data_IF_579259761427
#
_entry.id   IF_579259761427
#
_cell.length_a   1.000
_cell.length_b   1.000
_cell.length_c   1.000
_cell.angle_alpha   90.00
_cell.angle_beta   90.00
_cell.angle_gamma   90.00
#
_symmetry.space_group_name_H-M   'P 1'
#
loop_
_entity.id
_entity.type
_entity.pdbx_description
1 polymer ?
#
# COMPACT_ATOMS: atom_id res chain seq x y z
N UNK A 1 1.06 -9.62 1.07
CA UNK A 1 2.05 -8.97 1.71
C UNK A 1 2.78 -8.50 0.51
N UNK A 2 4.11 -9.47 -0.20
CA UNK A 2 4.42 -8.64 -1.26
C UNK A 2 4.21 -8.23 -2.31
N UNK A 3 2.96 -8.68 -2.62
CA UNK A 3 1.97 -7.77 -3.65
C UNK A 3 1.22 -6.31 -3.31
N UNK A 4 1.36 -6.60 -2.29
CA UNK A 4 1.02 -5.18 -1.31
C UNK A 4 2.39 -3.88 -1.50
N UNK A 5 3.61 -4.57 -1.46
CA UNK A 5 4.67 -3.89 -1.58
C UNK A 5 4.66 -3.35 -2.90
N UNK A 6 4.60 -4.56 -3.83
CA UNK A 6 4.48 -4.11 -5.78
C UNK A 6 3.35 -3.00 -6.38
N UNK A 7 2.33 -3.15 -5.46
CA UNK A 7 1.45 -2.02 -5.77
C UNK A 7 1.67 -0.12 -4.94
N UNK A 8 2.21 -0.46 -3.87
CA UNK A 8 2.87 0.45 -3.38
C UNK A 8 3.97 1.36 -4.21
N UNK A 9 5.00 0.39 -4.57
CA UNK A 9 5.80 0.83 -5.32
C UNK A 9 5.46 1.76 -6.66
N UNK A 10 4.34 0.54 -7.52
CA UNK A 10 3.83 1.17 -8.31
C UNK A 10 3.10 2.69 -7.93
N UNK A 11 2.28 3.01 -6.99
CA UNK A 11 1.88 3.94 -6.83
C UNK A 11 2.64 4.98 -6.78
N UNK A 12 3.73 4.98 -5.88
CA UNK A 12 4.92 6.10 -5.57
C UNK A 12 5.57 6.87 -6.86
N UNK A 13 5.89 5.51 -7.95
CA UNK A 13 6.52 5.30 -9.23
C UNK A 13 5.10 6.40 -9.68
N UNK A 14 4.16 6.34 -9.97
CA UNK A 14 3.32 6.89 -10.31
C UNK A 14 3.26 8.81 -10.02
N UNK A 15 3.04 8.52 -8.62
CA UNK A 15 3.18 10.42 -8.22
C UNK A 15 4.69 10.72 -8.39
N UNK A 16 5.49 10.12 -8.94
CA UNK A 16 6.88 10.41 -9.02
C UNK A 16 6.64 11.47 -10.47
N UNK A 17 5.68 10.83 -11.36
CA UNK A 17 5.76 10.66 -12.79
C UNK A 17 4.46 11.98 -13.22
N UNK A 18 3.83 12.58 -12.28
CA UNK A 18 2.54 13.22 -12.27
C UNK A 18 3.46 14.74 -12.99
N UNK A 19 2.49 14.90 -14.48
CA UNK A 19 2.85 16.36 -14.77
C UNK A 19 2.91 17.51 -14.07
N UNK A 20 3.47 18.13 -13.93
CA UNK A 20 3.42 20.09 -13.15
C UNK A 20 2.47 21.15 -14.18
N UNK A 21 1.92 20.89 -15.12
CA UNK A 21 0.90 21.51 -15.53
C UNK A 21 -0.08 20.13 -16.85
N UNK A 22 -0.72 20.92 -16.87
CA UNK A 22 -1.83 20.25 -18.49
C UNK A 22 -1.88 21.40 -19.29
N UNK A 23 -0.69 21.79 -20.12
CA UNK A 23 -1.07 22.67 -21.02
C UNK A 23 -1.07 22.68 -22.68
N UNK A 24 -1.51 21.23 -22.82
CA UNK A 24 -1.69 20.56 -24.51
C UNK A 24 -2.41 19.52 -24.13
N UNK A 25 -3.20 19.30 -25.42
CA UNK A 25 -3.96 18.02 -25.31
C UNK A 25 -2.96 16.45 -25.18
N UNK A 26 -1.65 16.54 -25.21
CA UNK A 26 -1.20 15.63 -25.35
C UNK A 26 -0.42 15.64 -23.31
N UNK A 27 -0.31 16.39 -22.78
CA UNK A 27 -0.41 16.41 -21.07
C UNK A 27 -1.56 16.20 -20.50
N UNK A 28 -2.89 16.12 -21.33
CA UNK A 28 -4.18 16.02 -20.66
C UNK A 28 -4.33 14.69 -20.96
N UNK A 29 -3.57 13.80 -22.10
CA UNK A 29 -3.76 12.52 -22.25
C UNK A 29 -2.99 11.65 -21.38
N UNK A 30 -1.63 12.38 -21.08
CA UNK A 30 -0.90 11.72 -20.01
C UNK A 30 -1.34 11.77 -18.50
N UNK A 31 -1.90 13.19 -17.92
CA UNK A 31 -2.42 13.48 -17.09
C UNK A 31 -3.43 12.40 -16.89
N UNK A 32 -4.69 11.83 -17.75
CA UNK A 32 -5.40 11.00 -17.75
C UNK A 32 -5.20 9.78 -17.82
N UNK A 33 -4.15 9.08 -18.27
CA UNK A 33 -3.93 7.56 -18.47
C UNK A 33 -2.51 7.93 -16.41
N UNK A 34 -1.95 8.72 -16.36
CA UNK A 34 -1.30 8.56 -14.79
C UNK A 34 -2.69 8.65 -13.79
N UNK A 35 -4.08 9.52 -13.90
CA UNK A 35 -5.44 9.32 -13.15
C UNK A 35 -5.75 7.89 -12.97
N UNK A 36 -5.56 7.25 -14.06
CA UNK A 36 -6.70 5.93 -14.53
C UNK A 36 -5.86 4.80 -13.89
N UNK A 37 -4.36 4.77 -13.84
CA UNK A 37 -3.66 4.04 -13.26
C UNK A 37 -3.38 3.85 -11.80
N UNK A 38 -3.72 5.46 -11.34
CA UNK A 38 -3.65 6.16 -9.86
C UNK A 38 -4.72 5.17 -9.15
N UNK A 39 -5.57 5.57 -9.53
CA UNK A 39 -7.52 4.74 -9.59
C UNK A 39 -7.31 3.15 -9.52
N UNK A 40 -6.95 2.82 -10.60
CA UNK A 40 -6.74 1.13 -10.78
C UNK A 40 -5.84 0.28 -9.65
N UNK A 41 -4.43 1.53 -9.10
CA UNK A 41 -3.86 0.32 -8.47
C UNK A 41 -4.21 0.80 -6.81
N UNK A 42 -5.00 2.09 -6.72
CA UNK A 42 -5.63 2.12 -5.54
C UNK A 42 -6.81 1.14 -5.04
N UNK A 43 -7.49 0.93 -5.76
CA UNK A 43 -8.66 -0.03 -5.72
C UNK A 43 -8.42 -2.09 -5.92
N UNK A 44 -6.90 -2.16 -6.40
CA UNK A 44 -6.47 -3.34 -6.49
C UNK A 44 -5.75 -3.50 -5.12
N UNK A 45 -4.57 -2.55 -4.63
CA UNK A 45 -4.37 -2.46 -3.00
C UNK A 45 -5.01 -2.55 -1.99
N UNK A 46 -6.39 -1.48 -2.16
CA UNK A 46 -7.56 -1.96 -1.06
C UNK A 46 -8.06 -3.47 -0.75
N UNK A 47 -8.22 -4.01 -2.33
CA UNK A 47 -8.85 -5.65 -2.14
C UNK A 47 -7.97 -6.59 -2.12
N UNK A 48 -6.78 -6.19 -1.99
CA UNK A 48 -5.61 -6.63 -1.01
C UNK A 48 -5.61 -6.95 0.05
N UNK A 49 -5.36 -5.50 0.78
CA UNK A 49 -5.67 -5.47 2.49
C UNK A 49 -7.11 -6.01 2.65
N UNK A 50 -7.91 -6.02 2.19
CA UNK A 50 -9.01 -6.49 2.50
C UNK A 50 -9.01 -7.86 2.63
N UNK A 51 -8.85 -8.34 1.56
CA UNK A 51 -8.45 -10.03 1.53
C UNK A 51 -7.69 -10.58 2.71
N UNK A 52 -6.55 -9.63 3.10
CA UNK A 52 -5.66 -10.26 3.67
C UNK A 52 -6.01 -10.00 5.44
N UNK A 53 -7.51 -8.47 5.38
CA UNK A 53 -8.14 -8.78 6.76
C UNK A 53 -8.99 -9.50 7.11
N UNK A 54 -8.96 -10.28 6.70
CA UNK A 54 -9.70 -11.56 7.38
C UNK A 54 -9.59 -11.91 8.77
N UNK A 55 -11.00 -11.53 9.17
CA UNK A 55 -11.58 -11.33 10.78
C UNK A 55 -10.88 -12.67 11.33
N UNK A 56 -11.19 -13.72 10.81
CA UNK A 56 -11.25 -14.98 11.45
C UNK A 56 -9.31 -15.19 11.84
N UNK A 57 -8.11 -14.80 10.91
CA UNK A 57 -6.78 -14.96 11.23
C UNK A 57 -6.92 -13.97 11.73
N UNK A 58 -6.85 -12.79 12.06
CA UNK A 58 -6.70 -11.37 12.62
C UNK A 58 -7.41 -12.52 14.29
N UNK A 59 -8.57 -12.46 14.66
CA UNK A 59 -8.60 -13.18 15.69
C UNK A 59 -7.81 -14.09 16.43
N UNK A 60 -7.65 -15.30 15.70
CA UNK A 60 -6.54 -16.32 16.35
C UNK A 60 -5.51 -15.79 16.03
N UNK A 61 -4.99 -14.75 15.69
CA UNK A 61 -3.18 -14.08 16.16
C UNK A 61 -3.25 -13.11 17.36
N UNK A 62 -4.80 -12.20 17.50
CA UNK A 62 -5.05 -11.51 18.19
C UNK A 62 -5.83 -12.19 19.92
N UNK A 63 -5.78 -13.85 19.96
CA UNK A 63 -6.30 -14.78 20.64
C UNK A 63 -4.81 -15.84 21.40
N UNK A 64 -3.72 -15.53 20.69
CA UNK A 64 -2.47 -16.50 20.81
C UNK A 64 -2.08 -16.03 22.19
N UNK A 65 -1.38 -17.34 22.63
CA UNK A 65 -1.40 -17.12 24.34
C UNK A 65 0.06 -16.33 24.26
N UNK A 66 1.04 -16.15 22.89
CA UNK A 66 2.48 -15.11 23.10
C UNK A 66 2.12 -13.85 23.06
N UNK A 67 2.85 -12.90 23.59
CA UNK A 67 2.17 -11.84 23.57
C UNK A 67 3.04 -10.81 22.55
N UNK A 68 4.07 -11.54 22.16
CA UNK A 68 4.97 -10.99 20.88
C UNK A 68 3.48 -10.78 19.65
N UNK A 69 3.46 -12.25 19.39
CA UNK A 69 2.45 -12.33 18.40
C UNK A 69 0.99 -11.60 18.61
N UNK A 70 0.89 -11.12 19.51
CA UNK A 70 -0.65 -10.11 19.77
C UNK A 70 -0.12 -9.15 19.65
N UNK A 71 0.85 -8.51 19.67
CA UNK A 71 1.54 -7.37 19.58
C UNK A 71 1.91 -7.11 18.13
N UNK A 72 2.13 -8.32 17.33
CA UNK A 72 2.14 -8.14 15.69
C UNK A 72 1.08 -8.24 14.99
N UNK A 73 -0.32 -8.79 15.91
CA UNK A 73 -1.55 -8.61 15.17
C UNK A 73 -1.91 -7.28 14.87
N UNK A 74 -1.80 -6.40 16.21
CA UNK A 74 -2.46 -4.88 16.37
C UNK A 74 -1.25 -3.97 15.96
N UNK A 75 -0.09 -4.18 15.52
CA UNK A 75 0.63 -3.28 14.39
C UNK A 75 0.64 -3.45 13.44
N UNK A 76 0.26 -5.20 12.55
CA UNK A 76 -0.76 -5.40 11.25
C UNK A 76 -1.59 -5.08 11.11
N UNK A 77 -2.53 -4.81 11.90
CA UNK A 77 -4.24 -4.29 11.80
C UNK A 77 -4.11 -2.54 11.58
N UNK A 78 -3.10 -2.06 12.80
CA UNK A 78 -2.88 -0.52 12.65
C UNK A 78 -2.58 -0.14 10.85
N UNK A 79 -1.31 -1.04 10.58
CA UNK A 79 -0.72 -0.77 8.84
C UNK A 79 -1.88 -0.75 8.11
N UNK A 80 -3.07 -2.14 8.48
CA UNK A 80 -3.75 -1.95 7.17
C UNK A 80 -5.21 -0.51 7.15
N UNK A 81 -5.62 0.02 8.65
CA UNK A 81 -6.03 0.52 9.12
C UNK A 81 -5.58 2.01 8.09
N UNK A 82 -4.18 2.65 8.38
CA UNK A 82 -3.48 3.71 7.97
C UNK A 82 -3.81 3.62 6.79
N UNK A 83 -3.51 2.26 5.90
CA UNK A 83 -3.24 1.85 4.25
C UNK A 83 -4.91 2.57 3.74
N UNK A 84 -5.91 1.84 4.72
CA UNK A 84 -7.29 1.76 3.80
C UNK A 84 -7.13 3.32 3.70
N UNK A 85 -7.28 4.01 4.56
CA UNK A 85 -7.26 5.57 4.97
C UNK A 85 -6.68 6.58 4.12
N UNK A 86 -5.23 6.68 4.05
CA UNK A 86 -4.91 6.70 2.47
C UNK A 86 -5.28 6.57 0.75
N UNK A 87 -5.95 5.10 1.09
CA UNK A 87 -6.18 5.27 -0.25
C UNK A 87 -7.59 5.64 -0.77
N UNK A 88 -8.31 5.88 0.37
CA UNK A 88 -9.65 6.74 0.52
C UNK A 88 -9.39 7.92 0.19
N UNK A 89 -8.11 8.90 0.53
CA UNK A 89 -7.90 10.43 0.27
C UNK A 89 -7.00 9.96 -0.86
N UNK A 90 -6.78 9.03 -1.43
CA UNK A 90 -5.88 9.04 -3.07
C UNK A 90 -6.83 8.52 -4.08
N UNK A 91 -7.84 8.27 -3.55
CA UNK A 91 -9.14 7.88 -4.49
C UNK A 91 -10.29 9.35 -4.89
N UNK A 92 -10.16 9.72 -3.84
CA UNK A 92 -10.83 11.38 -4.13
C UNK A 92 -10.16 12.17 -4.53
N UNK A 93 -8.85 12.19 -4.43
CA UNK A 93 -8.03 13.33 -4.72
C UNK A 93 -7.74 12.66 -6.27
N UNK A 94 -7.66 11.72 -6.73
CA UNK A 94 -7.51 10.41 -8.02
C UNK A 94 -8.92 11.51 -8.95
N UNK A 95 -10.25 11.18 -8.14
CA UNK A 95 -11.29 11.72 -8.60
C UNK A 95 -11.55 12.90 -9.32
N UNK A 96 -11.16 14.07 -8.50
CA UNK A 96 -11.04 15.20 -8.35
C UNK A 96 -10.18 15.55 -9.57
N UNK A 97 -8.82 14.97 -9.54
CA UNK A 97 -7.74 15.00 -10.60
C UNK A 97 -8.51 14.89 -12.20
N UNK A 98 -9.32 13.74 -12.04
CA UNK A 98 -9.76 13.41 -13.01
C UNK A 98 -10.86 14.17 -13.78
N UNK A 99 -11.48 15.06 -12.83
CA UNK A 99 -12.73 15.69 -13.54
C UNK A 99 -12.15 16.94 -13.98
N UNK A 100 -10.83 17.65 -13.18
CA UNK A 100 -10.00 18.64 -13.64
C UNK A 100 -9.66 18.53 -14.86
N UNK A 101 -8.93 17.52 -15.53
CA UNK A 101 -8.00 17.37 -16.70
C UNK A 101 -9.43 17.32 -17.64
N UNK A 102 -10.68 17.24 -17.51
CA UNK A 102 -11.34 16.76 -18.40
C UNK A 102 -12.67 18.13 -18.89
N UNK A 103 -12.39 19.06 -17.26
CA UNK A 103 -13.35 20.57 -17.71
C UNK A 103 -12.42 21.21 -17.87
N UNK A 104 -12.63 22.43 -18.24
CA UNK A 104 -12.42 23.77 -18.51
C UNK A 104 -11.74 24.03 -19.91
N UNK A 105 -11.34 25.28 -19.87
CA UNK A 105 -10.14 25.62 -21.02
C UNK A 105 -8.78 25.59 -20.04
N UNK A 106 -7.70 25.70 -21.44
CA UNK A 106 -6.15 25.11 -20.85
C UNK A 106 -5.84 26.22 -19.52
N UNK A 107 -5.78 26.87 -19.58
CA UNK A 107 -5.46 28.41 -18.35
C UNK A 107 -6.15 28.06 -16.95
N UNK A 108 -7.17 27.82 -17.00
CA UNK A 108 -7.63 27.41 -15.53
C UNK A 108 -7.58 25.46 -15.39
N UNK A 109 -7.72 24.82 -16.24
CA UNK A 109 -6.91 23.57 -15.99
C UNK A 109 -5.72 23.83 -15.63
N UNK A 110 -4.90 24.22 -15.74
CA UNK A 110 -3.67 23.82 -15.75
C UNK A 110 -3.56 24.28 -14.05
N UNK A 111 -3.58 25.36 -13.85
CA UNK A 111 -3.88 26.00 -12.37
C UNK A 111 -4.95 25.38 -11.33
N UNK A 112 -5.55 24.87 -11.92
CA UNK A 112 -6.95 23.49 -10.59
C UNK A 112 -5.82 22.39 -10.50
N UNK A 113 -5.28 21.94 -11.58
CA UNK A 113 -4.21 20.79 -11.62
C UNK A 113 -2.59 21.15 -11.21
N UNK A 114 -2.41 22.00 -10.88
CA UNK A 114 -1.05 22.17 -9.94
C UNK A 114 -1.47 22.20 -8.69
N UNK A 115 -2.63 22.69 -8.00
CA UNK A 115 -3.08 22.58 -6.95
C UNK A 115 -3.65 21.26 -6.37
N UNK A 116 -4.08 20.74 -7.32
CA UNK A 116 -4.20 19.11 -6.89
C UNK A 116 -3.28 18.10 -6.57
N UNK A 117 -2.28 18.57 -7.65
CA UNK A 117 -0.94 17.74 -7.31
C UNK A 117 -0.36 18.15 -6.25
N UNK A 118 -0.22 19.45 -5.52
CA UNK A 118 0.35 19.83 -4.40
C UNK A 118 -0.40 19.21 -3.08
N UNK A 119 -2.01 19.12 -3.22
CA UNK A 119 -2.56 18.45 -2.28
C UNK A 119 -2.61 17.22 -1.87
N UNK A 120 -2.15 16.35 -3.30
CA UNK A 120 -2.19 14.98 -3.49
C UNK A 120 -0.52 14.58 -2.91
N UNK A 121 0.58 15.57 -2.85
CA UNK A 121 2.08 15.47 -3.10
C UNK A 121 2.19 15.78 -1.07
N UNK A 122 1.29 16.16 -0.23
CA UNK A 122 0.70 16.86 0.91
C UNK A 122 0.30 15.71 1.71
N UNK A 123 -0.91 14.83 0.80
CA UNK A 123 -1.12 13.87 1.58
C UNK A 123 -0.46 12.73 1.70
N UNK A 124 0.18 12.40 0.76
CA UNK A 124 1.59 11.22 0.67
C UNK A 124 2.32 11.82 1.58
N UNK A 125 2.83 12.54 2.07
CA UNK A 125 3.88 13.20 2.98
C UNK A 125 3.49 13.49 4.27
N UNK A 126 2.38 13.57 4.32
CA UNK A 126 1.14 13.56 5.99
C UNK A 126 1.35 12.13 6.48
N UNK A 127 1.01 11.01 5.14
CA UNK A 127 0.56 9.95 5.59
C UNK A 127 1.79 9.04 5.38
N UNK A 128 3.02 9.29 5.49
CA UNK A 128 3.97 8.78 5.35
C UNK A 128 4.04 7.36 4.68
N UNK A 129 4.03 7.23 3.40
CA UNK A 129 3.75 6.01 2.71
C UNK A 129 4.99 4.84 2.58
N UNK A 130 6.22 5.81 2.67
CA UNK A 130 7.52 5.35 2.83
C UNK A 130 7.50 4.40 4.26
N UNK A 131 6.87 5.02 5.00
CA UNK A 131 7.51 3.90 6.82
C UNK A 131 6.12 3.04 6.49
N UNK A 132 5.48 3.11 5.43
CA UNK A 132 4.85 1.82 5.86
C UNK A 132 4.91 1.00 4.83
N UNK A 133 5.97 1.12 3.85
CA UNK A 133 6.79 0.22 3.24
C UNK A 133 7.37 -0.37 3.81
N UNK A 134 8.48 0.28 4.58
CA UNK A 134 9.25 0.25 5.79
C UNK A 134 8.83 -1.09 6.60
N UNK A 135 7.49 -1.14 7.13
CA UNK A 135 7.09 -1.63 8.08
C UNK A 135 6.58 -2.79 7.58
N UNK A 136 5.84 -3.08 6.82
CA UNK A 136 5.81 -4.21 5.78
C UNK A 136 7.26 -5.09 5.44
N UNK A 137 8.09 -4.30 5.07
CA UNK A 137 9.58 -5.29 4.80
C UNK A 137 9.72 -5.82 5.93
N UNK A 138 9.63 -5.02 7.34
CA UNK A 138 10.04 -5.76 8.74
C UNK A 138 9.05 -7.12 8.91
N UNK A 139 7.71 -6.85 8.50
CA UNK A 139 6.74 -8.05 8.92
C UNK A 139 7.51 -9.03 8.15
N UNK A 140 7.51 -8.86 6.65
CA UNK A 140 8.29 -10.21 5.62
C UNK A 140 9.57 -10.87 6.10
N UNK A 141 10.38 -9.99 7.05
CA UNK A 141 11.52 -10.14 7.28
C UNK A 141 11.46 -11.20 8.54
N UNK A 142 10.24 -10.40 9.15
CA UNK A 142 10.21 -11.55 10.91
C UNK A 142 9.51 -12.96 10.06
N UNK A 143 8.27 -12.73 9.28
CA UNK A 143 7.83 -13.76 8.62
C UNK A 143 8.97 -14.78 8.21
N UNK A 144 9.88 -14.60 7.13
CA UNK A 144 10.71 -15.38 6.85
C UNK A 144 11.61 -16.23 7.92
N UNK A 145 12.39 -15.41 8.78
CA UNK A 145 12.81 -15.50 10.03
C UNK A 145 12.22 -16.86 10.59
N UNK A 146 11.10 -16.58 11.44
CA UNK A 146 10.23 -17.43 11.70
C UNK A 146 9.73 -18.90 11.03
N UNK A 147 9.80 -18.94 9.91
CA UNK A 147 9.20 -19.82 8.63
C UNK A 147 10.65 -20.55 9.00
N UNK A 148 11.94 -19.87 8.62
CA UNK A 148 13.27 -20.44 8.55
C UNK A 148 13.83 -21.07 9.88
N UNK A 149 12.81 -20.44 10.97
CA UNK A 149 13.80 -21.15 12.51
C UNK A 149 12.52 -22.31 12.74
N UNK A 150 11.66 -22.41 12.46
CA UNK A 150 10.45 -23.35 12.41
C UNK A 150 10.94 -24.77 11.64
N UNK A 151 11.42 -24.03 10.70
CA UNK A 151 11.40 -25.19 9.18
C UNK A 151 12.92 -26.26 9.92
N UNK A 152 13.96 -25.47 10.63
CA UNK A 152 14.90 -26.20 11.18
C UNK A 152 14.80 -27.16 12.44
N UNK A 153 13.76 -26.48 13.58
CA UNK A 153 12.84 -27.43 14.56
C UNK A 153 12.64 -28.75 14.14
N UNK A 154 11.39 -28.42 12.56
CA UNK A 154 11.35 -29.90 12.26
C UNK A 154 11.88 -30.71 11.55
N UNK A 155 12.68 -30.05 10.68
CA UNK A 155 14.12 -30.42 10.02
C UNK A 155 14.64 -31.48 11.44
N UNK A 156 15.19 -30.68 12.26
CA UNK A 156 15.89 -31.49 13.58
C UNK A 156 14.95 -32.09 13.95
N UNK A 157 13.48 -32.49 14.25
CA UNK A 157 12.96 -33.24 14.83
C UNK A 157 12.77 -34.75 14.26
N UNK A 158 13.07 -34.39 12.75
CA UNK A 158 13.29 -35.62 11.86
C UNK A 158 14.76 -36.13 11.74
N UNK A 159 15.66 -35.73 12.38
CA UNK A 159 17.38 -36.10 12.48
C UNK A 159 17.37 -36.67 14.14
N UNK A 160 16.28 -36.03 14.86
CA UNK A 160 15.71 -36.57 16.39
C UNK A 160 15.55 -37.76 16.33
N UNK A 161 14.38 -38.63 15.58
CA UNK A 161 14.20 -40.05 14.92
C UNK A 161 15.24 -40.62 14.33
N UNK A 162 16.42 -40.31 13.85
CA UNK A 162 17.50 -41.15 13.48
C UNK A 162 18.25 -41.20 14.39
N UNK A 163 18.31 -40.43 15.70
CA UNK A 163 19.34 -40.37 16.71
C UNK A 163 18.58 -41.53 17.58
N UNK A 164 17.22 -41.45 17.81
CA UNK A 164 16.59 -42.36 19.06
C UNK A 164 16.42 -43.92 18.70
N UNK A 165 16.13 -44.18 17.09
CA UNK A 165 16.67 -45.38 16.37
C UNK A 165 17.72 -45.93 16.70
#
# INVERSE_FOLDING_TARGET
MKHILTLIDKILDLLGTIPRTVDSDSDKDRANKIVDKLIKYTNSLEKLIKAHRDDEYMQRLHSSSISQVKGFADEVENLFRDLISLLDILKEDAKDMKKIVNDGDIEDRSKKWCSAVAHLNMGVLMLQLNKHEKRIQKFLKIKTFQEHELRKIIDCEDHVVELLA
#
